data_IF_734064261841
#
_entry.id   IF_734064261841
#
_cell.length_a   1.000
_cell.length_b   1.000
_cell.length_c   1.000
_cell.angle_alpha   90.00
_cell.angle_beta   90.00
_cell.angle_gamma   90.00
#
_symmetry.space_group_name_H-M   'P 1'
#
loop_
_entity.id
_entity.type
_entity.pdbx_description
1 polymer ?
#
# COMPACT_ATOMS: atom_id res chain seq x y z
N UNK A 1 -4.28 -13.19 1.41
CA UNK A 1 -4.55 -14.27 0.44
C UNK A 1 -4.58 -15.39 0.86
N UNK A 2 -3.79 -16.63 1.11
CA UNK A 2 -4.42 -18.11 1.79
C UNK A 2 -6.08 -17.97 2.80
N UNK A 3 -5.76 -16.76 3.38
CA UNK A 3 -7.00 -16.73 4.54
C UNK A 3 -8.53 -16.56 3.47
N UNK A 4 -8.47 -15.29 2.52
CA UNK A 4 -9.70 -15.50 1.27
C UNK A 4 -10.07 -16.33 0.83
N UNK A 5 -8.71 -17.19 0.05
CA UNK A 5 -8.85 -18.08 -0.69
C UNK A 5 -9.78 -19.22 0.20
N UNK A 6 -9.33 -19.39 1.55
CA UNK A 6 -9.72 -20.48 2.05
C UNK A 6 -10.99 -20.09 3.08
N UNK A 7 -11.78 -19.04 2.92
CA UNK A 7 -13.21 -18.44 3.03
C UNK A 7 -12.82 -17.92 4.63
N UNK A 8 -11.64 -17.84 5.63
CA UNK A 8 -11.68 -17.25 7.07
C UNK A 8 -11.54 -15.77 6.38
N UNK A 9 -11.60 -14.79 5.77
CA UNK A 9 -11.74 -13.55 5.49
C UNK A 9 -12.68 -13.41 4.41
N UNK A 10 -13.67 -12.25 4.44
CA UNK A 10 -14.21 -11.81 2.97
C UNK A 10 -13.71 -10.52 2.28
N UNK A 11 -12.75 -9.68 2.73
CA UNK A 11 -11.99 -8.34 2.34
C UNK A 11 -10.59 -9.00 2.96
N UNK A 12 -10.00 -8.01 2.14
CA UNK A 12 -8.54 -8.31 2.71
C UNK A 12 -7.85 -6.71 2.49
N UNK A 13 -6.46 -6.10 2.82
CA UNK A 13 -5.60 -5.39 1.82
C UNK A 13 -4.63 -6.12 1.47
N UNK A 14 -4.15 -5.55 0.36
CA UNK A 14 -2.92 -6.51 -0.17
C UNK A 14 -2.27 -5.72 -1.46
N UNK A 15 -1.10 -5.49 -1.79
CA UNK A 15 -1.11 -5.41 -3.02
C UNK A 15 -1.53 -5.82 -4.50
N UNK A 16 -1.42 -5.14 -5.28
CA UNK A 16 -2.47 -5.39 -6.70
C UNK A 16 -1.76 -6.76 -7.29
N UNK A 17 -0.20 -6.92 -7.13
CA UNK A 17 0.16 -7.77 -7.97
C UNK A 17 -0.31 -9.61 -7.25
N UNK A 18 -0.34 -9.37 -5.70
CA UNK A 18 -1.14 -10.94 -5.29
C UNK A 18 -2.72 -11.42 -5.94
N UNK A 19 -3.09 -10.18 -6.72
CA UNK A 19 -5.00 -10.21 -7.23
C UNK A 19 -3.94 -11.01 -8.76
N UNK A 20 -3.05 -10.26 -8.96
CA UNK A 20 -2.37 -10.84 -10.58
C UNK A 20 -2.06 -12.19 -10.64
N UNK A 21 -0.91 -12.88 -9.70
CA UNK A 21 -0.94 -14.07 -9.40
C UNK A 21 -1.94 -14.84 -9.39
N UNK A 22 -3.20 -14.84 -8.37
CA UNK A 22 -4.06 -15.74 -8.15
C UNK A 22 -5.02 -15.59 -9.39
N UNK A 23 -5.03 -14.64 -10.15
CA UNK A 23 -6.14 -14.61 -11.28
C UNK A 23 -5.07 -15.33 -12.25
N UNK A 24 -3.97 -15.44 -12.41
CA UNK A 24 -3.43 -16.28 -13.57
C UNK A 24 -3.24 -17.60 -13.03
N UNK A 25 -4.16 -18.08 -11.87
CA UNK A 25 -3.94 -19.60 -11.83
C UNK A 25 -5.25 -20.35 -12.13
N UNK A 26 -5.70 -19.48 -12.61
CA UNK A 26 -7.36 -19.77 -13.54
C UNK A 26 -8.63 -20.23 -12.85
N UNK A 27 -8.54 -19.65 -11.66
CA UNK A 27 -9.88 -19.71 -10.88
C UNK A 27 -10.93 -18.98 -11.45
N UNK A 28 -12.38 -19.75 -11.07
CA UNK A 28 -13.43 -19.36 -11.38
C UNK A 28 -14.02 -18.55 -10.34
N UNK A 29 -13.18 -17.78 -9.36
CA UNK A 29 -14.12 -16.57 -8.24
C UNK A 29 -12.38 -15.95 -7.77
N UNK A 30 -12.33 -15.44 -8.19
CA UNK A 30 -10.99 -14.70 -8.25
C UNK A 30 -10.74 -13.31 -7.33
N UNK A 31 -9.57 -13.15 -6.60
CA UNK A 31 -9.42 -12.12 -5.96
C UNK A 31 -9.70 -10.70 -6.76
N UNK A 32 -10.50 -9.93 -6.59
CA UNK A 32 -10.73 -8.56 -7.40
C UNK A 32 -10.67 -7.73 -6.68
N UNK A 33 -9.87 -6.52 -6.86
CA UNK A 33 -9.93 -5.46 -6.24
C UNK A 33 -10.39 -4.16 -6.32
N UNK A 34 -10.94 -3.26 -5.05
CA UNK A 34 -12.41 -2.88 -5.37
C UNK A 34 -12.43 -1.61 -4.33
N UNK A 35 -11.01 -1.41 -3.88
CA UNK A 35 -10.86 0.05 -3.48
C UNK A 35 -9.96 0.30 -3.36
N UNK A 36 -8.81 1.60 -3.85
CA UNK A 36 -7.83 1.82 -3.46
C UNK A 36 -7.27 2.45 -2.04
N UNK A 37 -6.43 2.80 -1.26
CA UNK A 37 -6.14 3.02 -0.13
C UNK A 37 -5.01 4.05 0.04
N UNK A 38 -3.77 3.44 -0.73
CA UNK A 38 -2.76 4.20 -0.85
C UNK A 38 -2.03 4.51 -2.63
N UNK A 39 -2.33 5.67 -3.04
CA UNK A 39 -1.67 6.33 -4.33
C UNK A 39 -0.45 6.32 -4.54
N UNK A 40 0.34 6.67 -3.35
CA UNK A 40 1.96 6.20 -3.37
C UNK A 40 2.67 5.64 -2.53
N UNK A 41 3.75 4.97 -3.01
CA UNK A 41 4.59 4.13 -1.35
C UNK A 41 5.58 5.04 -0.92
N UNK A 42 5.85 4.92 0.86
CA UNK A 42 6.69 5.45 1.11
C UNK A 42 7.80 4.39 1.58
N UNK A 43 8.19 3.89 0.59
CA UNK A 43 9.36 2.90 0.27
C UNK A 43 10.75 3.74 0.33
N UNK A 44 12.02 3.59 0.66
CA UNK A 44 13.30 3.98 1.22
C UNK A 44 14.59 3.03 0.44
N UNK A 45 15.43 3.94 -0.01
CA UNK A 45 16.75 2.93 -0.58
C UNK A 45 17.47 3.66 0.50
N UNK A 46 17.94 2.70 1.59
CA UNK A 46 19.09 2.76 2.07
C UNK A 46 20.20 2.28 2.10
N UNK A 47 21.55 3.03 2.48
CA UNK A 47 22.97 2.02 2.63
C UNK A 47 23.62 2.44 3.56
N UNK A 48 24.54 1.17 4.80
CA UNK A 48 25.16 1.11 5.36
C UNK A 48 26.34 2.42 5.18
N UNK A 49 26.90 2.77 3.84
CA UNK A 49 27.52 3.46 3.81
C UNK A 49 27.30 4.30 2.84
N UNK A 50 27.02 5.78 3.00
CA UNK A 50 26.97 6.93 1.96
C UNK A 50 28.45 7.36 1.20
N UNK A 51 28.47 7.52 0.21
CA UNK A 51 29.28 8.23 -0.49
C UNK A 51 29.42 9.72 -0.92
N UNK A 52 29.44 11.19 -0.61
CA UNK A 52 28.53 12.11 -0.96
C UNK A 52 27.25 11.92 -1.16
N UNK A 53 26.58 12.58 -2.35
CA UNK A 53 25.29 13.22 -2.40
C UNK A 53 24.77 11.38 -3.51
N UNK A 54 23.78 11.43 -3.35
CA UNK A 54 22.99 10.05 -3.86
C UNK A 54 23.14 10.58 -5.30
N UNK A 55 23.68 9.18 -6.08
CA UNK A 55 23.28 9.28 -7.57
C UNK A 55 22.80 7.98 -7.65
N UNK A 56 22.15 7.60 -9.02
CA UNK A 56 21.66 6.26 -9.39
C UNK A 56 22.75 5.34 -9.83
N UNK A 57 23.93 6.09 -10.63
CA UNK A 57 24.70 5.64 -10.90
C UNK A 57 25.69 4.90 -10.27
N UNK A 58 25.82 5.17 -8.87
CA UNK A 58 26.30 4.60 -7.60
C UNK A 58 26.04 3.30 -7.26
N UNK A 59 24.57 2.70 -7.80
CA UNK A 59 24.27 1.63 -7.43
C UNK A 59 24.63 0.65 -8.49
N UNK A 60 25.26 1.09 -9.52
CA UNK A 60 25.30 0.25 -10.73
C UNK A 60 26.82 -1.01 -9.87
N UNK A 61 26.57 -2.38 -10.41
CA UNK A 61 27.50 -3.43 -9.97
C UNK A 61 27.33 -3.55 -7.83
N UNK A 62 26.36 -2.97 -7.22
CA UNK A 62 26.06 -3.09 -6.04
C UNK A 62 25.22 -4.03 -5.62
N UNK A 63 25.46 -4.53 -4.33
CA UNK A 63 24.22 -5.84 -4.03
C UNK A 63 22.90 -5.18 -3.59
N UNK A 64 21.70 -5.42 -4.25
CA UNK A 64 20.59 -4.93 -3.60
C UNK A 64 20.02 -5.98 -2.79
N UNK A 65 19.27 -5.55 -1.75
CA UNK A 65 18.82 -6.13 -1.43
C UNK A 65 17.35 -5.76 -0.81
N UNK A 66 16.47 -6.10 -1.77
CA UNK A 66 15.05 -5.73 -1.53
C UNK A 66 14.05 -6.82 -0.64
N UNK A 67 12.61 -6.98 -0.83
CA UNK A 67 11.91 -7.67 0.39
C UNK A 67 11.83 -9.18 -0.35
N UNK A 68 10.69 -9.26 -1.01
CA UNK A 68 10.54 -10.72 -1.45
C UNK A 68 10.74 -10.62 -2.84
N UNK A 69 11.41 -11.59 -3.46
CA UNK A 69 10.93 -12.06 -4.70
C UNK A 69 10.11 -12.21 -4.92
N UNK A 70 9.50 -11.17 -6.11
CA UNK A 70 8.56 -11.41 -6.96
C UNK A 70 7.18 -10.83 -6.26
N UNK A 71 7.54 -9.83 -4.97
CA UNK A 71 6.54 -8.97 -4.44
C UNK A 71 7.11 -7.55 -5.39
N UNK A 72 6.10 -6.85 -4.63
CA UNK A 72 5.67 -5.64 -5.26
C UNK A 72 6.78 -4.46 -4.72
N UNK A 73 7.35 -4.03 -3.18
CA UNK A 73 8.76 -3.69 -3.17
C UNK A 73 9.58 -3.90 -3.51
N UNK A 74 9.79 -5.55 -3.78
CA UNK A 74 10.93 -5.24 -4.74
C UNK A 74 10.74 -5.26 -6.23
N UNK A 75 9.83 -5.41 -6.78
CA UNK A 75 9.60 -5.06 -8.64
C UNK A 75 9.69 -3.63 -8.74
N UNK A 76 9.10 -2.94 -7.64
CA UNK A 76 9.23 -1.46 -7.84
C UNK A 76 10.53 -1.07 -7.62
N UNK A 77 11.06 -1.27 -6.68
CA UNK A 77 12.92 -1.26 -6.23
C UNK A 77 13.97 -1.38 -7.80
N UNK A 78 13.38 -3.04 -8.41
CA UNK A 78 14.11 -3.32 -9.87
C UNK A 78 13.57 -2.46 -10.62
N UNK A 79 12.55 -2.00 -11.03
CA UNK A 79 12.34 -0.94 -11.73
C UNK A 79 12.78 0.27 -11.71
N UNK A 80 12.96 1.09 -10.58
CA UNK A 80 13.32 2.17 -10.60
C UNK A 80 15.16 1.95 -10.65
N UNK A 81 15.59 0.89 -10.30
CA UNK A 81 17.04 0.60 -10.51
C UNK A 81 17.51 0.70 -12.12
N UNK A 82 16.44 -0.08 -12.96
CA UNK A 82 16.71 -0.33 -14.32
C UNK A 82 16.72 0.99 -14.82
N UNK A 83 15.68 2.02 -14.52
CA UNK A 83 14.96 3.31 -14.76
C UNK A 83 16.04 4.15 -14.49
N UNK A 84 17.09 4.48 -13.91
CA UNK A 84 17.97 5.15 -13.30
C UNK A 84 17.25 6.68 -12.74
N UNK A 85 16.12 6.12 -12.37
CA UNK A 85 14.95 6.95 -11.70
C UNK A 85 13.78 6.83 -10.66
N UNK A 86 13.33 7.74 -9.86
CA UNK A 86 12.41 7.29 -8.84
C UNK A 86 10.94 7.01 -9.79
N UNK A 87 10.32 6.90 -8.98
CA UNK A 87 8.57 6.35 -9.71
C UNK A 87 7.52 6.12 -8.81
N UNK A 88 6.54 6.82 -8.45
CA UNK A 88 5.46 6.67 -7.75
C UNK A 88 4.94 5.31 -7.79
N UNK A 89 4.41 4.47 -7.39
CA UNK A 89 3.51 3.36 -7.49
C UNK A 89 2.61 3.21 -6.10
N UNK A 90 1.33 2.95 -6.67
CA UNK A 90 0.28 2.74 -5.73
C UNK A 90 0.90 1.15 -5.08
N UNK A 91 0.51 0.98 -3.87
CA UNK A 91 0.75 -0.23 -2.85
C UNK A 91 -0.62 -1.18 -2.49
N UNK A 92 -1.44 -0.79 -1.90
CA UNK A 92 -1.84 -0.84 -1.75
C UNK A 92 -3.50 -1.10 -1.69
N UNK A 93 -4.32 -2.10 -2.14
CA UNK A 93 -5.38 -2.09 -2.53
C UNK A 93 -6.30 -3.22 -1.53
N UNK A 94 -7.78 -2.69 -1.19
CA UNK A 94 -8.49 -3.62 -0.87
C UNK A 94 -9.21 -4.82 -2.34
N UNK A 95 -9.45 -6.12 -1.58
CA UNK A 95 -9.77 -6.81 -2.42
C UNK A 95 -10.85 -8.11 -1.44
N UNK A 96 -11.79 -8.83 -2.21
CA UNK A 96 -12.62 -9.91 -2.14
C UNK A 96 -12.54 -10.66 -3.09
N UNK A 97 -13.50 -11.71 -3.02
CA UNK A 97 -13.82 -12.80 -4.04
C UNK A 97 -14.83 -12.17 -5.18
N UNK A 98 -14.79 -12.24 -6.39
CA UNK A 98 -15.74 -11.51 -7.17
C UNK A 98 -17.28 -12.65 -6.76
N UNK A 99 -17.09 -13.41 -6.13
CA UNK A 99 -18.88 -14.30 -5.64
C UNK A 99 -18.86 -13.35 -4.24
N UNK A 100 -18.19 -13.25 -3.75
CA UNK A 100 -18.52 -12.17 -2.39
C UNK A 100 -18.93 -10.41 -2.91
N UNK A 101 -18.16 -9.79 -3.83
CA UNK A 101 -18.76 -8.65 -4.24
C UNK A 101 -20.09 -8.56 -4.97
N UNK A 102 -20.26 -10.06 -5.88
CA UNK A 102 -21.39 -9.50 -6.41
C UNK A 102 -22.78 -9.43 -5.60
N UNK A 103 -22.20 -11.06 -4.59
CA UNK A 103 -23.42 -11.53 -3.89
C UNK A 103 -23.84 -10.66 -2.79
N UNK A 104 -23.14 -8.98 -2.37
CA UNK A 104 -22.70 -8.48 -1.30
C UNK A 104 -22.77 -6.64 -1.58
N UNK A 105 -23.34 -6.45 -2.60
CA UNK A 105 -23.02 -5.43 -3.05
C UNK A 105 -23.07 -4.17 -2.67
N UNK A 106 -24.18 -4.41 -1.55
CA UNK A 106 -24.57 -3.16 -0.90
C UNK A 106 -23.68 -2.74 0.42
N UNK A 107 -22.70 -3.87 0.86
CA UNK A 107 -21.78 -4.10 1.49
C UNK A 107 -20.26 -3.35 0.94
N UNK A 108 -20.03 -3.92 0.17
CA UNK A 108 -18.53 -3.49 -0.66
C UNK A 108 -19.07 -1.93 -1.01
N UNK A 109 -20.20 -1.72 -1.09
CA UNK A 109 -20.52 -0.44 -1.54
C UNK A 109 -20.26 0.75 -0.14
N UNK A 110 -20.75 -0.16 1.05
CA UNK A 110 -20.45 0.51 2.68
C UNK A 110 -19.46 0.86 2.66
N UNK A 111 -18.72 -0.20 2.50
CA UNK A 111 -17.03 -0.55 2.89
C UNK A 111 -16.35 0.01 1.84
N UNK A 112 -16.51 0.71 0.83
CA UNK A 112 -16.16 1.79 -0.17
C UNK A 112 -15.96 3.05 0.08
N UNK A 113 -17.52 3.33 0.82
CA UNK A 113 -18.01 4.95 1.42
C UNK A 113 -17.38 5.02 2.53
N UNK A 114 -16.90 3.83 3.26
CA UNK A 114 -16.33 4.27 4.78
C UNK A 114 -14.69 4.57 4.79
N UNK A 115 -13.89 4.10 3.55
CA UNK A 115 -12.79 4.06 3.14
C UNK A 115 -13.05 5.59 2.77
N UNK A 116 -13.25 6.17 2.12
CA UNK A 116 -13.88 7.53 1.33
C UNK A 116 -13.71 8.74 2.35
N UNK A 117 -14.59 8.23 3.43
CA UNK A 117 -14.96 8.87 4.60
C UNK A 117 -13.23 9.21 5.03
N UNK A 118 -12.78 8.16 5.21
CA UNK A 118 -11.22 7.80 5.81
C UNK A 118 -10.17 9.00 5.13
N UNK A 119 -10.10 8.67 3.96
CA UNK A 119 -9.66 9.08 2.97
C UNK A 119 -9.58 10.89 2.91
N UNK A 120 -10.86 11.35 2.77
CA UNK A 120 -11.16 12.68 2.69
C UNK A 120 -10.93 13.32 4.74
N UNK A 121 -11.16 12.12 5.67
CA UNK A 121 -10.54 13.01 6.69
C UNK A 121 -9.45 13.08 7.44
N UNK A 122 -8.46 12.33 6.67
CA UNK A 122 -7.38 12.03 6.56
C UNK A 122 -6.40 13.40 5.50
N UNK A 123 -6.93 13.46 4.76
CA UNK A 123 -6.67 14.83 4.07
C UNK A 123 -6.51 16.22 4.56
N UNK A 124 -7.84 16.31 4.96
CA UNK A 124 -8.14 17.80 5.56
C UNK A 124 -8.10 17.79 7.16
N UNK A 125 -7.55 16.33 7.96
CA UNK A 125 -7.12 17.13 9.53
C UNK A 125 -5.52 17.23 9.65
N UNK A 126 -5.11 17.89 10.71
CA UNK A 126 -4.34 17.89 10.71
C UNK A 126 -3.61 16.79 11.71
N UNK A 127 -1.86 16.16 11.29
CA UNK A 127 -1.22 15.31 11.88
C UNK A 127 -1.69 15.28 13.69
N UNK A 128 -1.80 15.99 14.13
CA UNK A 128 -1.88 15.72 15.61
C UNK A 128 -3.31 15.24 15.61
N UNK A 129 -4.29 15.61 14.93
CA UNK A 129 -5.93 14.83 15.14
C UNK A 129 -5.52 13.54 14.76
N UNK A 130 -5.23 13.10 13.70
CA UNK A 130 -4.66 12.10 12.95
C UNK A 130 -4.27 11.22 13.86
N UNK A 131 -3.03 11.52 14.58
CA UNK A 131 -2.21 10.85 15.53
C UNK A 131 -3.08 9.99 17.21
N UNK A 132 -3.32 10.93 17.33
CA UNK A 132 -4.38 11.03 18.45
C UNK A 132 -6.07 10.13 18.15
N UNK A 133 -6.26 9.93 17.46
CA UNK A 133 -7.46 9.00 17.08
C UNK A 133 -6.31 7.90 16.75
N UNK A 134 -5.31 7.54 16.51
CA UNK A 134 -4.36 6.24 15.86
C UNK A 134 -3.63 5.70 17.11
N UNK A 135 -3.39 6.77 17.93
CA UNK A 135 -2.50 6.37 19.38
C UNK A 135 -3.06 5.27 20.00
N UNK A 136 -4.26 4.89 19.99
CA UNK A 136 -5.22 3.89 20.86
C UNK A 136 -4.76 2.67 20.50
N UNK A 137 -4.17 2.08 19.16
CA UNK A 137 -3.83 1.28 18.62
C UNK A 137 -2.40 0.78 18.41
N UNK A 138 -1.42 1.75 18.69
CA UNK A 138 -0.28 1.77 18.58
C UNK A 138 0.71 2.04 20.26
N UNK A 139 -0.06 1.08 21.09
CA UNK A 139 0.46 0.96 22.36
C UNK A 139 1.61 1.14 23.09
N UNK A 140 2.16 0.21 22.22
CA UNK A 140 3.92 0.47 22.61
C UNK A 140 5.12 1.27 21.60
N UNK A 141 4.17 2.52 21.05
CA UNK A 141 5.31 3.36 20.31
C UNK A 141 4.82 4.73 20.38
N UNK A 142 5.69 5.39 20.71
CA UNK A 142 6.00 7.16 20.61
C UNK A 142 5.11 7.98 20.46
N UNK A 143 4.07 9.02 20.49
CA UNK A 143 3.43 9.81 20.12
C UNK A 143 3.70 10.11 18.83
N UNK A 144 5.35 10.91 19.19
CA UNK A 144 6.13 11.73 18.39
C UNK A 144 6.71 10.63 17.30
N UNK A 145 6.93 9.27 17.31
CA UNK A 145 6.90 8.57 16.02
C UNK A 145 5.62 8.42 15.11
N UNK A 146 4.49 8.19 15.77
CA UNK A 146 3.10 8.30 15.20
C UNK A 146 3.27 9.38 14.23
N UNK A 147 3.18 10.58 15.01
CA UNK A 147 3.20 11.99 13.95
C UNK A 147 4.55 12.06 12.89
N UNK A 148 5.67 11.96 13.26
CA UNK A 148 6.40 11.84 11.98
C UNK A 148 6.46 10.83 10.71
N UNK A 149 5.78 9.52 11.27
CA UNK A 149 5.28 8.98 10.35
C UNK A 149 4.10 9.41 9.55
N UNK A 150 2.79 9.92 9.95
CA UNK A 150 1.89 10.66 9.27
C UNK A 150 2.41 12.28 9.14
N UNK A 151 2.94 12.36 9.18
CA UNK A 151 3.33 13.81 8.34
C UNK A 151 4.54 13.51 7.12
N UNK A 152 4.91 12.44 7.13
CA UNK A 152 5.41 12.25 5.97
C UNK A 152 4.59 11.77 5.21
N UNK A 153 4.00 10.81 5.28
CA UNK A 153 3.18 10.02 4.17
C UNK A 153 2.08 11.21 3.50
N UNK A 154 1.44 12.44 4.77
CA UNK A 154 1.06 13.27 3.99
C UNK A 154 2.03 14.08 2.86
N UNK A 155 3.52 14.67 3.18
CA UNK A 155 4.43 15.73 2.63
C UNK A 155 4.45 14.43 1.22
N UNK A 156 4.62 13.21 1.35
CA UNK A 156 4.95 12.24 0.07
C UNK A 156 3.27 12.31 -0.50
N UNK A 157 2.52 12.52 0.07
CA UNK A 157 1.10 12.27 -1.36
C UNK A 157 0.74 11.02 -0.72
N UNK A 158 0.98 10.28 0.36
CA UNK A 158 0.99 8.49 0.08
C UNK A 158 -0.45 7.98 0.16
N UNK A 159 -1.72 8.77 0.80
CA UNK A 159 -2.86 8.53 1.08
C UNK A 159 -3.68 9.17 -0.67
N UNK A 160 -4.44 7.53 -0.72
CA UNK A 160 -5.16 8.03 -1.95
C UNK A 160 -6.70 9.06 -1.18
N UNK A 161 -7.04 10.27 -2.41
CA UNK A 161 -8.01 10.88 -2.63
C UNK A 161 -9.46 10.67 -2.63
N UNK A 162 -9.39 9.16 -3.42
CA UNK A 162 -10.20 8.44 -3.59
C UNK A 162 -10.61 6.71 -3.32
N UNK A 163 -11.01 6.05 -3.81
CA UNK A 163 -10.85 4.90 -3.48
C UNK A 163 -11.09 4.02 -5.04
N UNK A 164 -11.38 4.97 -6.10
CA UNK A 164 -11.16 4.54 -7.15
C UNK A 164 -9.57 3.86 -8.00
N UNK A 165 -10.00 2.68 -8.64
CA UNK A 165 -9.09 2.10 -9.16
C UNK A 165 -8.87 2.20 -10.56
N UNK A 166 -7.44 2.87 -11.36
CA UNK A 166 -7.07 2.73 -12.21
C UNK A 166 -6.31 1.71 -13.06
#
# INVERSE_FOLDING_TARGET
MAALLSGGIDVGLVGAETSIYVYQQGTDDPAINFAQVTQTDGTFLVSRKTKGEFDWSSLKGASYLGLRKGGMPQMAGEYCLIRDRERKAALHRVYGKQSFIKKKEEVVQKFSNAIYKAQKRILEKSVNEIADAVAPYFKDKEIEIIRSVLQRYKDQGTYASDPTID
#
